data_IF_492164347800
#
_entry.id   IF_492164347800
#
_cell.length_a   1.000
_cell.length_b   1.000
_cell.length_c   1.000
_cell.angle_alpha   90.00
_cell.angle_beta   90.00
_cell.angle_gamma   90.00
#
_symmetry.space_group_name_H-M   'P 1'
#
loop_
_entity.id
_entity.type
_entity.pdbx_description
1 polymer ?
#
# COMPACT_ATOMS: atom_id res chain seq x y z
N UNK A 1 -16.13 7.68 27.58
CA UNK A 1 -15.05 7.12 26.34
C UNK A 1 -13.79 6.89 26.25
N UNK A 2 -13.02 7.33 27.42
CA UNK A 2 -11.65 6.53 27.39
C UNK A 2 -11.97 4.52 27.98
N UNK A 3 -12.57 4.75 28.96
CA UNK A 3 -12.76 3.62 29.88
C UNK A 3 -13.18 2.28 28.93
N UNK A 4 -14.25 2.81 27.80
CA UNK A 4 -14.81 1.99 27.30
C UNK A 4 -13.85 1.43 26.02
N UNK A 5 -13.58 2.45 25.41
CA UNK A 5 -12.07 2.68 24.50
C UNK A 5 -11.09 1.45 25.11
N UNK A 6 -10.54 1.23 26.43
CA UNK A 6 -9.65 0.76 27.06
C UNK A 6 -8.38 1.83 26.66
N UNK A 7 -8.30 2.71 26.06
CA UNK A 7 -7.11 3.68 25.91
C UNK A 7 -6.51 4.68 27.21
N UNK A 8 -5.47 5.26 27.17
CA UNK A 8 -5.62 6.30 27.91
C UNK A 8 -6.29 7.81 28.12
N UNK A 9 -6.72 8.49 28.90
CA UNK A 9 -6.99 9.57 28.73
C UNK A 9 -6.35 10.41 27.73
N UNK A 10 -5.20 10.53 28.17
CA UNK A 10 -4.30 11.25 27.14
C UNK A 10 -4.33 11.56 25.66
N UNK A 11 -3.94 10.04 25.36
CA UNK A 11 -4.65 9.56 24.15
C UNK A 11 -6.17 10.42 23.58
N UNK A 12 -7.14 10.10 23.89
CA UNK A 12 -8.39 10.53 23.42
C UNK A 12 -8.11 11.75 23.53
N UNK A 13 -7.73 12.48 24.49
CA UNK A 13 -7.52 14.61 24.79
C UNK A 13 -7.07 15.06 23.13
N UNK A 14 -5.60 14.05 23.60
CA UNK A 14 -5.07 14.31 21.96
C UNK A 14 -5.37 14.26 20.77
N UNK A 15 -5.87 13.07 20.44
CA UNK A 15 -7.25 12.47 19.29
C UNK A 15 -8.53 14.02 19.34
N UNK A 16 -9.10 13.86 20.20
CA UNK A 16 -9.74 15.21 20.02
C UNK A 16 -9.41 16.53 19.64
N UNK A 17 -8.22 17.37 20.19
CA UNK A 17 -7.53 18.27 20.03
C UNK A 17 -6.93 18.30 18.48
N UNK A 18 -6.38 17.22 18.01
CA UNK A 18 -5.48 17.03 16.38
C UNK A 18 -6.70 16.94 15.62
N UNK A 19 -8.44 16.55 15.74
CA UNK A 19 -8.95 16.32 14.64
C UNK A 19 -10.66 16.68 15.36
N UNK A 20 -10.62 18.21 15.80
CA UNK A 20 -11.58 18.83 16.09
C UNK A 20 -11.94 20.25 14.85
N UNK A 21 -12.76 19.56 14.23
CA UNK A 21 -13.90 20.95 13.45
C UNK A 21 -14.38 21.85 13.71
N UNK A 22 -13.87 23.39 13.93
CA UNK A 22 -15.05 23.90 14.38
C UNK A 22 -14.35 25.20 12.72
N UNK A 23 -15.90 26.06 12.80
CA UNK A 23 -16.27 26.88 11.33
C UNK A 23 -17.06 27.74 11.87
N UNK A 24 -16.83 29.38 11.79
CA UNK A 24 -17.88 30.26 12.20
C UNK A 24 -18.90 30.33 11.51
N UNK A 25 -18.87 29.75 10.47
CA UNK A 25 -20.15 30.32 9.34
C UNK A 25 -21.60 28.71 9.01
N UNK A 26 -20.84 28.14 9.85
CA UNK A 26 -21.41 26.96 10.59
C UNK A 26 -21.31 26.17 12.16
N UNK A 27 -21.66 27.06 12.98
CA UNK A 27 -21.22 26.64 14.63
C UNK A 27 -22.47 25.21 14.89
N UNK A 28 -23.17 24.95 14.47
CA UNK A 28 -23.87 23.92 14.33
C UNK A 28 -23.60 22.72 14.44
N UNK A 29 -22.08 22.66 13.31
CA UNK A 29 -21.31 21.87 12.77
C UNK A 29 -20.23 21.31 13.64
N UNK A 30 -19.94 21.51 14.96
CA UNK A 30 -18.31 22.74 15.44
C UNK A 30 -18.24 20.40 16.13
N UNK A 31 -17.32 20.10 16.45
CA UNK A 31 -16.78 19.34 17.08
C UNK A 31 -15.98 17.63 16.43
N UNK A 32 -16.22 16.77 17.11
CA UNK A 32 -15.06 14.94 16.33
C UNK A 32 -16.15 14.13 15.53
N UNK A 33 -15.50 14.43 14.11
CA UNK A 33 -16.14 13.84 13.18
C UNK A 33 -14.71 12.19 12.94
N UNK A 34 -15.24 11.18 13.41
CA UNK A 34 -14.75 10.00 13.46
C UNK A 34 -14.35 9.75 12.31
N UNK A 35 -15.58 9.27 11.19
CA UNK A 35 -15.09 9.05 10.08
C UNK A 35 -13.95 10.19 9.29
N UNK A 36 -13.99 11.50 9.53
CA UNK A 36 -13.20 12.51 8.79
C UNK A 36 -11.63 12.30 9.60
N UNK A 37 -11.31 11.99 10.46
CA UNK A 37 -10.34 11.79 11.23
C UNK A 37 -9.61 10.42 10.76
N UNK A 38 -10.32 9.35 10.53
CA UNK A 38 -10.11 8.12 10.22
C UNK A 38 -9.23 8.58 8.81
N UNK A 39 -10.16 8.90 8.16
CA UNK A 39 -9.73 9.52 6.25
C UNK A 39 -8.52 10.28 6.34
N UNK A 40 -8.79 11.05 7.41
CA UNK A 40 -7.18 12.10 7.82
C UNK A 40 -6.26 11.02 7.70
N UNK A 41 -5.89 10.50 9.28
CA UNK A 41 -5.02 9.28 9.15
C UNK A 41 -4.77 8.48 8.25
N UNK A 42 -5.78 7.72 7.46
CA UNK A 42 -5.25 6.94 6.08
C UNK A 42 -4.60 7.97 5.06
N UNK A 43 -5.18 8.91 5.08
CA UNK A 43 -4.46 9.72 3.95
C UNK A 43 -2.71 10.39 4.04
N UNK A 44 -2.40 10.61 5.09
CA UNK A 44 -1.29 10.73 6.36
C UNK A 44 -0.56 9.79 5.88
N UNK A 45 -0.87 8.07 6.65
CA UNK A 45 0.03 7.16 6.07
C UNK A 45 -0.24 6.90 4.58
N UNK A 46 -0.86 7.19 3.95
CA UNK A 46 -0.74 6.91 2.02
C UNK A 46 0.31 7.74 1.76
N UNK A 47 0.58 9.11 2.30
CA UNK A 47 1.47 10.02 1.70
C UNK A 47 2.78 9.20 2.24
N UNK A 48 3.15 8.72 3.32
CA UNK A 48 4.12 8.51 3.77
C UNK A 48 4.85 7.20 3.04
N UNK A 49 3.95 6.23 2.09
CA UNK A 49 4.50 5.01 1.69
C UNK A 49 5.86 5.08 0.92
N UNK A 50 6.76 4.25 1.10
CA UNK A 50 8.17 4.63 0.73
C UNK A 50 8.30 4.39 -0.96
N UNK A 51 7.55 4.10 -1.48
CA UNK A 51 7.52 4.14 -2.94
C UNK A 51 6.93 5.81 -3.38
N UNK A 52 6.14 5.96 -2.51
CA UNK A 52 5.45 7.31 -3.36
C UNK A 52 6.15 8.38 -2.89
N UNK A 53 6.97 8.22 -1.51
CA UNK A 53 7.98 9.43 -1.18
C UNK A 53 9.31 9.16 -2.08
N UNK A 54 9.48 8.14 -2.65
CA UNK A 54 11.14 7.93 -3.07
C UNK A 54 10.69 7.52 -4.51
N UNK A 55 10.37 8.66 -5.70
CA UNK A 55 9.77 8.34 -7.02
C UNK A 55 10.82 7.38 -8.07
N UNK A 56 12.32 7.46 -7.92
CA UNK A 56 13.38 7.00 -8.33
C UNK A 56 13.54 5.68 -7.89
N UNK A 57 13.30 5.20 -6.92
CA UNK A 57 12.66 3.79 -6.36
C UNK A 57 11.44 3.10 -6.81
N UNK A 58 10.47 3.79 -7.18
CA UNK A 58 9.61 3.01 -7.42
C UNK A 58 9.70 3.37 -9.13
N UNK A 59 10.25 4.16 -10.23
CA UNK A 59 10.66 3.73 -11.15
C UNK A 59 11.28 2.21 -11.59
N UNK A 60 12.22 2.25 -10.68
CA UNK A 60 13.22 0.94 -10.70
C UNK A 60 12.55 -0.40 -10.47
N UNK A 61 11.47 -0.03 -9.44
CA UNK A 61 10.50 -1.42 -9.08
C UNK A 61 9.83 -1.55 -10.26
N UNK A 62 8.92 -1.00 -10.91
CA UNK A 62 8.12 -0.70 -11.86
C UNK A 62 8.53 -1.28 -13.24
N UNK A 63 10.06 -0.63 -13.71
CA UNK A 63 11.10 -1.23 -14.84
C UNK A 63 10.95 -3.02 -14.17
N UNK A 64 11.41 -3.10 -13.18
CA UNK A 64 11.33 -4.97 -12.97
C UNK A 64 10.53 -5.65 -13.19
N UNK A 65 9.60 -5.07 -12.69
CA UNK A 65 8.03 -5.48 -12.70
C UNK A 65 7.50 -6.03 -14.18
N UNK A 66 7.66 -4.82 -14.97
CA UNK A 66 7.44 -5.13 -16.48
C UNK A 66 8.59 -5.75 -17.35
N UNK A 67 9.81 -5.77 -16.07
CA UNK A 67 10.61 -7.32 -16.95
C UNK A 67 10.37 -8.53 -16.78
N UNK A 68 8.95 -8.78 -16.14
CA UNK A 68 8.38 -10.19 -15.40
C UNK A 68 9.15 -10.46 -14.27
N UNK A 69 9.82 -9.63 -13.49
CA UNK A 69 10.69 -9.61 -11.92
C UNK A 69 9.44 -10.29 -11.01
N UNK A 70 9.33 -11.48 -9.98
CA UNK A 70 8.44 -11.30 -8.49
C UNK A 70 8.71 -10.55 -7.86
N UNK A 71 7.92 -9.67 -6.96
CA UNK A 71 8.10 -9.12 -5.91
C UNK A 71 9.01 -10.00 -5.08
N UNK A 72 8.80 -10.81 -4.80
CA UNK A 72 10.03 -11.65 -4.20
C UNK A 72 11.22 -11.24 -4.70
N UNK A 73 11.61 -11.42 -6.08
CA UNK A 73 12.94 -11.43 -6.32
C UNK A 73 13.48 -10.04 -6.48
N UNK A 74 13.04 -8.84 -6.65
CA UNK A 74 13.12 -7.53 -6.56
C UNK A 74 13.26 -7.38 -5.34
N UNK A 75 13.06 -7.46 -4.43
CA UNK A 75 12.87 -6.95 -2.72
C UNK A 75 14.42 -8.29 -2.44
N UNK A 76 14.61 -9.51 -2.85
CA UNK A 76 16.07 -10.13 -2.52
C UNK A 76 17.34 -9.82 -3.06
N UNK A 77 16.94 -9.44 -4.57
CA UNK A 77 17.98 -8.42 -5.24
C UNK A 77 18.31 -7.35 -4.51
N UNK A 78 17.82 -6.57 -3.57
CA UNK A 78 17.87 -5.15 -3.25
C UNK A 78 18.75 -5.73 -1.82
N UNK A 79 18.57 -6.61 -1.76
CA UNK A 79 19.63 -6.81 -0.29
C UNK A 79 20.63 -7.40 -0.35
N UNK A 80 20.90 -8.44 -1.72
CA UNK A 80 21.96 -8.72 -2.17
C UNK A 80 23.40 -8.07 -2.78
N UNK A 81 22.15 -6.80 -3.25
CA UNK A 81 22.82 -5.72 -3.99
C UNK A 81 23.26 -4.46 -2.61
N UNK A 82 23.14 -5.14 -2.18
CA UNK A 82 22.93 -3.99 -0.53
C UNK A 82 22.24 -1.95 -0.87
N UNK A 83 21.78 -1.80 -1.94
CA UNK A 83 21.07 -0.89 -1.85
C UNK A 83 20.45 0.03 -0.90
N UNK A 84 20.46 1.42 -1.03
CA UNK A 84 19.74 1.94 -0.16
C UNK A 84 19.38 3.41 -1.05
N UNK A 85 18.24 3.87 -1.33
CA UNK A 85 16.92 3.02 -0.23
C UNK A 85 16.41 1.61 -0.66
N UNK A 86 16.01 0.74 -0.53
CA UNK A 86 15.40 -0.82 -0.26
C UNK A 86 14.45 -0.89 0.01
N UNK A 87 12.74 -1.63 -1.21
CA UNK A 87 11.63 -2.32 -0.68
C UNK A 87 11.90 -3.46 -0.25
N UNK A 88 10.58 -4.35 1.03
CA UNK A 88 10.25 -5.85 0.67
C UNK A 88 9.31 -5.89 -0.40
N UNK A 89 9.39 -7.24 -0.47
CA UNK A 89 7.97 -7.75 -1.45
C UNK A 89 6.75 -7.13 -0.78
N UNK A 90 7.01 -7.07 0.39
CA UNK A 90 5.09 -6.75 0.78
C UNK A 90 4.70 -5.23 0.60
N UNK A 91 5.83 -4.69 0.54
CA UNK A 91 5.64 -2.78 0.16
C UNK A 91 5.51 -2.47 -1.35
N UNK A 92 5.71 -3.80 -2.14
CA UNK A 92 5.54 -4.07 -3.76
C UNK A 92 4.12 -4.53 -3.96
N UNK A 93 3.83 -5.62 -3.22
CA UNK A 93 2.36 -5.94 -3.49
C UNK A 93 1.38 -4.98 -3.22
N UNK A 94 1.66 -3.97 -1.57
CA UNK A 94 0.55 -3.16 -1.63
C UNK A 94 0.74 -1.64 -2.08
N UNK A 95 1.78 -1.75 -3.13
CA UNK A 95 1.73 -0.43 -4.01
C UNK A 95 1.33 -1.19 -5.47
N UNK A 96 1.29 -2.43 -6.18
CA UNK A 96 0.71 -3.14 -7.17
C UNK A 96 -0.88 -3.05 -7.20
N UNK A 97 -0.89 -3.46 -5.78
CA UNK A 97 -3.03 -3.41 -5.38
C UNK A 97 -3.32 -1.85 -5.16
N UNK A 98 -2.25 -0.66 -4.90
CA UNK A 98 -2.66 0.27 -4.60
C UNK A 98 -3.34 1.45 -5.75
N UNK A 99 -4.33 2.33 -5.82
CA UNK A 99 -4.40 3.12 -7.03
C UNK A 99 -3.62 3.38 -7.80
N UNK A 100 -2.63 3.89 -7.59
CA UNK A 100 -1.47 4.12 -8.29
C UNK A 100 -1.03 2.78 -9.12
N UNK A 101 -0.56 1.99 -8.65
CA UNK A 101 -0.55 0.66 -9.50
C UNK A 101 -1.31 -0.18 -10.43
N UNK A 102 -2.79 0.22 -9.71
CA UNK A 102 -3.66 0.04 -11.08
C UNK A 102 -3.67 0.61 -11.92
N UNK A 103 -3.36 1.95 -12.02
CA UNK A 103 -3.26 3.16 -12.67
C UNK A 103 -2.22 2.90 -14.07
N UNK A 104 -1.48 1.92 -13.61
CA UNK A 104 -0.39 1.44 -14.40
C UNK A 104 -0.65 0.03 -14.66
N UNK A 105 -1.28 -0.30 -14.46
CA UNK A 105 -1.51 -2.09 -15.49
C UNK A 105 -0.54 -2.85 -14.46
N UNK A 106 0.05 -2.65 -13.34
CA UNK A 106 1.18 -3.46 -12.65
C UNK A 106 0.93 -4.92 -12.55
N UNK A 107 -0.26 -5.13 -12.13
CA UNK A 107 -1.03 -7.07 -11.96
C UNK A 107 -0.75 -7.56 -12.88
N UNK A 108 -1.21 -6.79 -14.31
CA UNK A 108 -1.18 -7.43 -15.58
C UNK A 108 0.53 -8.24 -15.43
N UNK A 109 1.54 -7.94 -14.94
CA UNK A 109 3.09 -8.51 -15.58
C UNK A 109 3.35 -9.73 -13.72
N UNK A 110 2.56 -9.43 -13.30
CA UNK A 110 2.65 -10.54 -12.01
C UNK A 110 2.51 -12.25 -12.94
N UNK A 111 3.50 -12.99 -12.13
CA UNK A 111 3.50 -13.95 -12.75
C UNK A 111 2.05 -14.74 -12.67
N UNK A 112 1.46 -14.67 -11.57
CA UNK A 112 0.51 -15.20 -11.18
C UNK A 112 -1.39 -15.06 -12.33
N UNK A 113 -1.09 -13.74 -12.94
CA UNK A 113 -1.47 -13.53 -13.67
C UNK A 113 -1.04 -14.11 -15.23
N UNK A 114 -0.07 -14.55 -15.79
CA UNK A 114 0.22 -15.00 -16.84
C UNK A 114 0.19 -16.23 -16.76
N UNK A 115 0.12 -17.14 -15.62
CA UNK A 115 -0.35 -18.49 -15.40
C UNK A 115 -2.11 -18.61 -16.18
N UNK A 116 -1.63 -19.02 -17.54
CA UNK A 116 -2.55 -19.76 -18.62
C UNK A 116 -2.63 -21.20 -17.52
N UNK A 117 -3.65 -21.84 -17.07
CA UNK A 117 -3.64 -23.26 -16.52
C UNK A 117 -2.89 -23.79 -18.04
N UNK A 118 -1.54 -24.59 -18.27
CA UNK A 118 -1.60 -25.24 -19.16
C UNK A 118 -2.24 -26.59 -18.94
N UNK A 119 -3.31 -26.80 -19.78
CA UNK A 119 -4.10 -27.79 -20.03
C UNK A 119 -2.94 -29.00 -19.94
N UNK A 120 -2.87 -29.90 -18.99
CA UNK A 120 -2.68 -31.55 -19.56
C UNK A 120 -2.59 -31.83 -20.77
N UNK A 121 -2.12 -31.25 -21.91
CA UNK A 121 -1.57 -31.90 -22.84
C UNK A 121 -0.06 -32.26 -23.35
N UNK A 122 -0.30 -33.61 -22.62
CA UNK A 122 0.95 -34.69 -23.13
C UNK A 122 0.77 -36.12 -22.72
N UNK A 123 0.36 -36.90 -23.03
CA UNK A 123 0.50 -37.74 -24.05
C UNK A 123 0.01 -39.12 -24.33
N UNK A 124 -0.87 -38.77 -25.92
CA UNK A 124 -0.60 -40.65 -26.28
C UNK A 124 0.40 -41.48 -26.13
N UNK A 125 0.50 -42.67 -25.15
CA UNK A 125 1.46 -43.72 -25.30
C UNK A 125 0.54 -44.93 -25.89
N UNK A 126 1.03 -45.05 -27.26
CA UNK A 126 0.78 -46.79 -28.27
C UNK A 126 1.63 -47.53 -27.17
N UNK A 127 1.06 -48.68 -26.53
CA UNK A 127 2.08 -50.18 -26.57
C UNK A 127 0.73 -50.95 -27.25
#
# INVERSE_FOLDING_TARGET
>A
MARVLKRCRSTIFRELKRNHFSDECMPKCDGYYGAAAQMMAADRRARQRKLITHPELCQRVIERIKNGWTPEQIGNRMIHERTIPRVCQETIYRYIYSKEGQREDLWWYLPAHSRRPEGHSKLWFPA
#
